data_IF_575413157952
#
_entry.id   IF_575413157952
#
_cell.length_a   1.000
_cell.length_b   1.000
_cell.length_c   1.000
_cell.angle_alpha   90.00
_cell.angle_beta   90.00
_cell.angle_gamma   90.00
#
_symmetry.space_group_name_H-M   'P 1'
#
loop_
_entity.id
_entity.type
_entity.pdbx_description
1 polymer ?
#
# COMPACT_ATOMS: atom_id res chain seq x y z
N UNK A 1 -6.34 3.09 0.69
CA UNK A 1 -6.06 4.52 1.22
C UNK A 1 -5.05 4.00 2.46
N UNK A 2 -5.18 3.12 3.25
CA UNK A 2 -4.27 2.47 4.36
C UNK A 2 -2.87 1.98 3.96
N UNK A 3 -1.97 1.66 2.88
CA UNK A 3 -1.31 1.00 2.56
C UNK A 3 -0.55 2.47 2.67
N UNK A 4 -0.71 3.69 1.89
CA UNK A 4 0.20 5.03 2.03
C UNK A 4 -0.18 5.48 2.87
N UNK A 5 -1.08 5.88 3.79
CA UNK A 5 -1.24 5.81 5.33
C UNK A 5 0.20 5.39 6.20
N UNK A 6 -0.46 4.22 6.10
CA UNK A 6 0.70 3.25 6.66
C UNK A 6 2.54 3.53 6.33
N UNK A 7 2.26 4.01 5.05
CA UNK A 7 3.65 4.03 4.28
C UNK A 7 4.16 5.79 4.95
N UNK A 8 3.60 6.53 4.92
CA UNK A 8 3.80 7.85 5.30
C UNK A 8 4.35 7.89 7.22
N UNK A 9 3.57 7.02 8.39
CA UNK A 9 3.65 6.98 9.49
C UNK A 9 4.98 6.81 9.48
N UNK A 10 6.01 6.02 8.50
CA UNK A 10 7.08 5.32 8.37
C UNK A 10 8.00 5.89 7.04
N UNK A 11 7.75 7.48 7.39
CA UNK A 11 8.43 8.06 6.42
C UNK A 11 8.56 7.87 4.99
N UNK A 12 8.20 6.46 4.58
CA UNK A 12 8.73 6.57 3.40
C UNK A 12 7.35 6.33 2.32
N UNK A 13 7.88 7.35 1.18
CA UNK A 13 7.38 8.17 -0.02
C UNK A 13 6.64 7.06 -0.99
N UNK A 14 4.88 6.73 -0.92
CA UNK A 14 4.43 6.15 -2.21
C UNK A 14 3.99 6.84 -2.93
N UNK A 15 3.48 6.80 -4.13
CA UNK A 15 2.31 7.26 -5.45
C UNK A 15 1.29 6.39 -5.37
N UNK A 16 0.00 6.37 -4.67
CA UNK A 16 -0.93 5.90 -4.98
C UNK A 16 -1.36 5.56 -6.22
N UNK A 17 -2.07 4.72 -6.77
CA UNK A 17 -2.29 4.05 -8.08
C UNK A 17 -3.34 4.80 -8.45
N UNK A 18 -4.32 5.37 -7.63
CA UNK A 18 -5.53 5.95 -7.43
C UNK A 18 -5.53 7.40 -8.51
N UNK A 19 -4.32 7.71 -8.23
CA UNK A 19 -3.82 9.25 -8.73
C UNK A 19 -3.21 9.02 -10.50
N UNK A 20 -3.00 8.40 -10.86
CA UNK A 20 -2.78 8.09 -12.36
C UNK A 20 -3.43 7.20 -13.18
N UNK A 21 -4.90 7.43 -13.10
CA UNK A 21 -6.86 6.72 -13.21
C UNK A 21 -7.60 7.59 -13.40
N UNK A 22 -8.42 7.74 -13.96
CA UNK A 22 -9.67 8.51 -13.95
C UNK A 22 -10.75 7.28 -13.87
N UNK A 23 -10.28 5.75 -14.33
CA UNK A 23 -11.37 5.61 -14.37
C UNK A 23 -11.23 4.54 -12.69
N UNK A 24 -10.24 4.39 -12.12
CA UNK A 24 -10.01 4.15 -10.36
C UNK A 24 -9.52 2.63 -10.89
N UNK A 25 -8.81 2.34 -12.05
CA UNK A 25 -8.02 0.59 -12.31
C UNK A 25 -6.67 0.30 -11.45
N UNK A 26 -6.12 1.61 -10.90
CA UNK A 26 -5.19 1.38 -10.21
C UNK A 26 -5.40 1.57 -8.70
N UNK A 27 -6.84 1.36 -8.12
CA UNK A 27 -6.74 1.47 -6.22
C UNK A 27 -5.89 0.39 -5.84
N UNK A 28 -5.62 -0.59 -6.42
CA UNK A 28 -4.65 -1.61 -5.72
C UNK A 28 -3.23 -1.45 -6.27
N UNK A 29 -2.93 -0.70 -7.18
CA UNK A 29 -1.17 -0.71 -7.35
C UNK A 29 -0.44 0.31 -6.57
N UNK A 30 0.22 0.83 -6.68
CA UNK A 30 1.67 1.56 -6.48
C UNK A 30 2.81 2.05 -7.07
N UNK A 31 3.28 3.18 -7.33
CA UNK A 31 4.32 3.48 -8.18
C UNK A 31 5.14 3.52 -6.84
N UNK A 32 6.35 2.76 -7.28
CA UNK A 32 7.43 3.18 -6.88
C UNK A 32 8.49 4.26 -7.92
N UNK A 33 9.55 4.67 -7.18
CA UNK A 33 10.31 5.28 -7.94
C UNK A 33 11.64 5.20 -7.50
N UNK A 34 12.89 4.59 -8.85
CA UNK A 34 14.03 4.36 -8.04
C UNK A 34 15.02 5.11 -9.02
N UNK A 35 14.90 6.52 -9.37
CA UNK A 35 15.32 7.71 -9.69
C UNK A 35 17.04 7.76 -8.46
N UNK A 36 16.75 7.72 -7.62
CA UNK A 36 17.74 8.10 -6.58
C UNK A 36 18.95 6.53 -6.72
N UNK A 37 19.93 6.31 -6.25
CA UNK A 37 20.64 5.19 -5.82
C UNK A 37 20.12 4.49 -5.00
N UNK A 38 20.38 2.99 -4.78
CA UNK A 38 20.13 2.01 -3.69
C UNK A 38 21.40 2.01 -2.53
N UNK A 39 20.72 2.73 -1.31
CA UNK A 39 21.15 2.79 -0.75
C UNK A 39 20.58 1.22 0.35
N UNK A 40 21.98 1.44 1.48
CA UNK A 40 21.16 0.08 2.67
C UNK A 40 20.42 0.60 3.34
N UNK A 41 19.65 2.11 3.42
CA UNK A 41 18.51 2.47 3.59
C UNK A 41 17.30 2.26 3.11
N UNK A 42 17.40 2.64 1.64
CA UNK A 42 16.26 2.16 0.67
C UNK A 42 15.93 0.63 0.99
N UNK A 43 16.94 -0.29 0.57
CA UNK A 43 16.96 -1.52 1.09
C UNK A 43 15.65 -1.89 2.01
N UNK A 44 16.40 -0.90 3.76
CA UNK A 44 15.75 -1.38 4.70
C UNK A 44 13.89 -0.36 4.71
N UNK A 45 14.11 0.62 3.88
CA UNK A 45 12.60 1.35 3.73
C UNK A 45 11.90 0.26 2.77
N UNK A 46 12.34 -0.71 1.91
CA UNK A 46 11.94 -1.30 0.81
C UNK A 46 10.95 -2.61 1.32
N UNK A 47 11.96 -2.87 2.57
CA UNK A 47 11.64 -3.98 3.22
C UNK A 47 10.84 -3.66 3.97
N UNK A 48 10.55 -2.93 4.51
CA UNK A 48 9.37 -1.80 5.59
C UNK A 48 8.00 -2.09 4.64
N UNK A 49 8.28 -1.22 3.70
CA UNK A 49 6.85 -1.52 2.96
C UNK A 49 6.24 -2.65 2.39
N UNK A 50 7.26 -3.83 2.43
CA UNK A 50 6.77 -5.25 1.66
C UNK A 50 5.81 -5.56 3.16
N UNK A 51 6.68 -5.42 4.48
CA UNK A 51 5.90 -5.87 5.40
C UNK A 51 4.59 -4.92 5.58
N UNK A 52 4.43 -3.64 5.23
CA UNK A 52 2.85 -3.08 5.68
C UNK A 52 1.98 -3.16 4.46
N UNK A 53 2.78 -3.43 3.27
CA UNK A 53 1.52 -4.17 2.04
C UNK A 53 0.75 -5.39 2.81
N UNK A 54 1.56 -6.54 3.55
CA UNK A 54 0.95 -7.53 3.93
C UNK A 54 0.18 -7.38 4.68
N UNK A 55 0.45 -6.61 5.71
CA UNK A 55 -0.62 -6.39 6.77
C UNK A 55 -1.95 -5.66 5.98
N UNK A 56 -1.23 -4.70 5.51
CA UNK A 56 -3.09 -3.69 5.28
C UNK A 56 -3.31 -4.94 3.66
N UNK A 57 -2.96 -5.87 3.21
CA UNK A 57 -3.87 -7.26 2.65
C UNK A 57 -4.26 -8.21 3.73
N UNK A 58 -4.07 -8.40 4.80
CA UNK A 58 -4.29 -8.84 5.60
C UNK A 58 -5.71 -8.30 6.21
N UNK A 59 -5.63 -7.59 6.68
CA UNK A 59 -6.59 -6.25 7.02
C UNK A 59 -7.83 -6.04 6.55
N UNK A 60 -7.40 -5.99 5.14
CA UNK A 60 -8.81 -5.82 4.04
C UNK A 60 -9.31 -7.04 3.92
N UNK A 61 -8.48 -7.94 4.24
CA UNK A 61 -9.01 -9.52 3.93
C UNK A 61 -10.35 -10.08 5.08
N UNK A 62 -9.81 -9.71 6.37
CA UNK A 62 -10.64 -9.44 7.59
C UNK A 62 -12.14 -8.45 7.68
N UNK A 63 -11.65 -7.58 6.87
CA UNK A 63 -13.23 -6.65 6.87
C UNK A 63 -14.06 -6.85 5.89
N UNK A 64 -13.58 -7.54 4.80
CA UNK A 64 -14.82 -8.35 3.91
C UNK A 64 -15.01 -9.25 4.09
N UNK A 65 -14.45 -10.31 4.99
CA UNK A 65 -15.50 -11.60 5.73
C UNK A 65 -16.61 -10.94 6.63
N UNK A 66 -16.56 -10.12 7.34
CA UNK A 66 -17.39 -9.44 8.79
C UNK A 66 -18.14 -8.74 7.48
N UNK A 67 -18.65 -8.28 6.39
CA UNK A 67 -19.08 -7.35 6.13
C UNK A 67 -20.24 -8.25 5.30
N UNK A 68 -19.84 -9.74 4.69
CA UNK A 68 -20.48 -10.30 3.90
C UNK A 68 -21.76 -11.12 4.86
N UNK A 69 -21.74 -10.97 6.25
CA UNK A 69 -22.52 -11.79 7.15
C UNK A 69 -23.53 -11.36 7.57
N UNK A 70 -24.01 -9.43 6.69
CA UNK A 70 -25.15 -9.10 7.09
C UNK A 70 -26.39 -8.54 6.03
N UNK A 71 -26.23 -9.87 5.11
CA UNK A 71 -26.99 -9.77 4.13
C UNK A 71 -28.07 -11.32 3.93
N UNK A 72 -28.49 -11.23 5.20
CA UNK A 72 -29.80 -12.23 4.69
C UNK A 72 -31.08 -11.48 5.18
#
# INVERSE_FOLDING_TARGET
MQLFEMAEAHEIAIAPGAIFSCSREFRRHIRLNYGRPWTSDVEKEMHTLGLLATRALAEQGTARHTGREGAE
#
